data_IF_457578393606
#
_entry.id   IF_457578393606
#
_cell.length_a   1.000
_cell.length_b   1.000
_cell.length_c   1.000
_cell.angle_alpha   90.00
_cell.angle_beta   90.00
_cell.angle_gamma   90.00
#
_symmetry.space_group_name_H-M   'P 1'
#
loop_
_entity.id
_entity.type
_entity.pdbx_description
1 polymer ?
#
# COMPACT_ATOMS: atom_id res chain seq x y z
N UNK A 1 14.28 -12.68 -25.47
CA UNK A 1 13.26 -11.90 -25.03
C UNK A 1 11.65 -12.33 -25.11
N UNK A 2 10.93 -12.91 -24.11
CA UNK A 2 9.77 -13.15 -24.46
C UNK A 2 8.46 -12.04 -24.58
N UNK A 3 8.10 -11.69 -25.93
CA UNK A 3 7.22 -10.57 -25.80
C UNK A 3 6.03 -10.86 -24.58
N UNK A 4 5.90 -9.55 -23.72
CA UNK A 4 5.04 -9.71 -22.58
C UNK A 4 3.83 -9.76 -22.85
N UNK A 5 3.33 -9.74 -24.18
CA UNK A 5 1.90 -9.58 -24.48
C UNK A 5 1.55 -11.13 -25.04
N UNK A 6 3.30 -11.92 -25.50
CA UNK A 6 3.06 -13.14 -25.85
C UNK A 6 3.16 -14.16 -24.51
N UNK A 7 3.62 -13.45 -23.52
CA UNK A 7 3.64 -14.36 -22.10
C UNK A 7 2.18 -14.28 -21.23
N UNK A 8 1.40 -12.93 -21.12
CA UNK A 8 0.43 -12.90 -21.02
C UNK A 8 -0.76 -13.52 -21.76
N UNK A 9 -0.45 -13.91 -22.92
CA UNK A 9 -1.20 -14.14 -23.57
C UNK A 9 -0.79 -15.99 -23.49
N UNK A 10 0.22 -16.06 -23.07
CA UNK A 10 0.15 -17.52 -23.30
C UNK A 10 -0.13 -18.18 -21.71
N UNK A 11 -0.06 -17.28 -20.57
CA UNK A 11 -0.94 -17.55 -19.29
C UNK A 11 -1.81 -17.80 -19.26
N UNK A 12 -2.78 -16.41 -20.13
CA UNK A 12 -3.76 -16.48 -20.37
C UNK A 12 -4.59 -18.29 -21.59
N UNK A 13 -3.65 -17.97 -22.25
CA UNK A 13 -4.38 -19.46 -23.23
C UNK A 13 -3.91 -20.38 -22.22
N UNK A 14 -2.92 -20.59 -21.43
CA UNK A 14 -2.73 -21.70 -20.35
C UNK A 14 -3.69 -21.85 -19.49
N UNK A 15 -4.35 -20.94 -19.35
CA UNK A 15 -5.55 -20.94 -18.15
C UNK A 15 -6.85 -21.13 -18.83
N UNK A 16 -6.66 -21.29 -20.07
CA UNK A 16 -8.04 -21.54 -21.00
C UNK A 16 -8.06 -22.56 -21.45
N UNK A 17 -6.58 -23.40 -21.62
CA UNK A 17 -6.18 -24.52 -22.03
C UNK A 17 -5.87 -25.64 -21.16
N UNK A 18 -5.46 -25.53 -19.62
CA UNK A 18 -5.35 -26.18 -18.90
C UNK A 18 -6.91 -26.76 -18.27
N UNK A 19 -7.34 -27.66 -19.13
CA UNK A 19 -8.53 -28.57 -18.80
C UNK A 19 -9.34 -28.45 -18.20
N UNK A 20 -9.66 -26.83 -17.03
CA UNK A 20 -11.13 -26.44 -16.52
C UNK A 20 -12.08 -26.14 -17.44
N UNK A 21 -12.99 -27.54 -17.51
CA UNK A 21 -14.66 -26.90 -18.20
C UNK A 21 -15.31 -25.76 -17.89
N UNK A 22 -14.74 -24.92 -16.82
CA UNK A 22 -15.09 -23.58 -16.69
C UNK A 22 -14.70 -22.33 -17.55
N UNK A 23 -16.14 -21.97 -18.35
CA UNK A 23 -15.78 -20.18 -18.94
C UNK A 23 -15.42 -19.42 -17.41
N UNK A 24 -14.29 -18.46 -17.49
CA UNK A 24 -14.25 -17.79 -16.75
C UNK A 24 -15.89 -16.94 -16.23
N UNK A 25 -15.86 -17.27 -15.17
CA UNK A 25 -17.34 -16.64 -14.03
C UNK A 25 -17.39 -15.17 -14.78
N UNK A 26 -18.13 -14.40 -14.41
CA UNK A 26 -18.51 -12.74 -14.72
C UNK A 26 -17.20 -12.36 -13.85
N UNK A 27 -17.32 -12.28 -12.71
CA UNK A 27 -16.34 -11.79 -12.10
C UNK A 27 -14.50 -12.16 -12.52
N UNK A 28 -14.42 -13.31 -13.24
CA UNK A 28 -12.91 -12.91 -13.05
C UNK A 28 -13.01 -12.29 -14.73
N UNK A 29 -14.00 -12.44 -16.15
CA UNK A 29 -13.81 -11.84 -16.63
C UNK A 29 -13.93 -10.24 -16.79
N UNK A 30 -14.47 -9.85 -15.52
CA UNK A 30 -14.50 -8.52 -15.40
C UNK A 30 -12.91 -8.29 -14.80
N UNK A 31 -12.30 -8.66 -14.15
CA UNK A 31 -10.77 -8.76 -13.51
C UNK A 31 -10.09 -8.67 -14.92
N UNK A 32 -10.47 -9.40 -15.66
CA UNK A 32 -9.42 -10.04 -16.38
C UNK A 32 -9.42 -8.44 -17.52
N UNK A 33 -10.52 -7.79 -17.91
CA UNK A 33 -10.84 -6.95 -18.69
C UNK A 33 -10.20 -5.27 -17.88
N UNK A 34 -10.45 -5.37 -17.10
CA UNK A 34 -9.76 -4.35 -16.04
C UNK A 34 -8.40 -4.44 -16.33
N UNK A 35 -7.59 -5.58 -16.02
CA UNK A 35 -6.08 -5.83 -16.37
C UNK A 35 -5.89 -5.39 -17.55
N UNK A 36 -6.26 -5.79 -18.28
CA UNK A 36 -5.98 -5.69 -19.92
C UNK A 36 -6.25 -3.90 -19.88
N UNK A 37 -7.19 -3.87 -19.67
CA UNK A 37 -7.05 -1.77 -19.38
C UNK A 37 -6.34 -1.28 -19.15
N UNK A 38 -6.19 -1.38 -17.73
CA UNK A 38 -4.64 -0.82 -17.21
C UNK A 38 -3.28 -0.99 -17.90
N UNK A 39 -3.24 -2.47 -18.37
CA UNK A 39 -2.21 -2.87 -19.02
C UNK A 39 -1.78 -1.68 -20.40
N UNK A 40 -2.59 -1.48 -21.10
CA UNK A 40 -2.90 -0.80 -22.52
C UNK A 40 -2.39 0.74 -21.59
N UNK A 41 -3.44 1.09 -20.95
CA UNK A 41 -3.17 2.56 -20.63
C UNK A 41 -1.72 2.92 -19.56
N UNK A 42 -1.01 1.64 -19.15
CA UNK A 42 -0.02 1.69 -19.07
C UNK A 42 1.20 2.26 -19.96
N UNK A 43 1.02 1.38 -21.21
CA UNK A 43 1.75 1.57 -22.23
C UNK A 43 1.73 3.49 -22.95
N UNK A 44 0.57 3.09 -22.79
CA UNK A 44 0.49 4.99 -23.30
C UNK A 44 0.98 6.19 -22.28
N UNK A 45 0.87 5.63 -20.89
CA UNK A 45 1.25 6.57 -19.91
C UNK A 45 3.11 6.54 -19.83
N UNK A 46 3.55 5.58 -20.35
CA UNK A 46 5.18 5.54 -20.78
C UNK A 46 5.61 6.29 -21.44
N UNK A 47 5.04 6.30 -22.38
CA UNK A 47 5.27 7.28 -23.84
C UNK A 47 4.90 9.10 -23.45
N UNK A 48 3.98 9.35 -22.28
CA UNK A 48 4.05 10.41 -21.63
C UNK A 48 5.50 10.88 -21.22
N UNK A 49 5.97 10.10 -20.58
CA UNK A 49 7.39 10.10 -19.40
C UNK A 49 8.31 10.06 -20.24
N UNK A 50 8.18 9.57 -21.76
CA UNK A 50 9.42 9.90 -22.53
C UNK A 50 10.23 11.18 -22.62
N UNK A 51 8.84 12.18 -23.12
CA UNK A 51 9.38 13.77 -22.82
C UNK A 51 10.55 14.08 -21.72
N UNK A 52 10.52 13.93 -20.45
CA UNK A 52 11.08 13.96 -19.67
C UNK A 52 12.46 13.02 -19.06
N UNK A 53 12.63 12.77 -19.69
CA UNK A 53 14.49 11.01 -19.98
C UNK A 53 15.09 12.13 -21.12
N UNK A 54 16.37 12.07 -20.02
CA UNK A 54 17.59 12.44 -21.01
C UNK A 54 17.87 11.95 -22.65
N UNK A 55 18.54 12.73 -23.73
CA UNK A 55 18.57 12.22 -24.98
C UNK A 55 19.35 10.58 -24.78
N UNK A 56 19.85 10.24 -24.04
CA UNK A 56 20.66 8.47 -23.55
C UNK A 56 20.10 7.94 -22.82
N UNK A 57 18.54 8.82 -21.82
CA UNK A 57 18.13 7.54 -20.97
C UNK A 57 16.60 6.98 -21.68
N UNK A 58 16.97 5.64 -21.53
CA UNK A 58 16.09 4.44 -22.00
C UNK A 58 15.31 3.51 -20.85
N UNK A 59 14.04 3.78 -20.87
CA UNK A 59 13.15 2.96 -19.95
C UNK A 59 13.66 1.24 -20.11
N UNK A 60 14.06 0.96 -18.97
CA UNK A 60 14.00 -0.72 -19.07
C UNK A 60 13.23 -1.52 -18.92
N UNK A 61 12.66 -0.82 -17.62
CA UNK A 61 11.33 -1.41 -16.95
C UNK A 61 10.31 -0.55 -16.16
N UNK A 62 9.38 -1.14 -15.85
CA UNK A 62 8.70 -0.59 -14.87
C UNK A 62 7.39 -1.41 -13.83
N UNK A 63 7.47 -0.82 -12.50
CA UNK A 63 6.95 -2.11 -11.51
C UNK A 63 5.39 -1.12 -11.15
N UNK A 64 4.50 -1.42 -11.81
CA UNK A 64 3.13 -0.66 -11.36
C UNK A 64 2.46 -1.18 -9.92
N UNK A 65 2.46 -0.53 -9.26
CA UNK A 65 2.61 -0.58 -7.98
C UNK A 65 0.97 -0.29 -7.47
N UNK A 66 -0.19 -0.97 -7.72
CA UNK A 66 -1.33 -0.75 -7.86
C UNK A 66 -2.10 -1.46 -6.20
N UNK A 67 -2.91 -0.73 -5.69
CA UNK A 67 -3.27 -0.24 -4.29
C UNK A 67 -3.98 -1.18 -4.12
N UNK A 68 -3.92 -2.61 -4.59
CA UNK A 68 -5.20 -4.15 -4.69
C UNK A 68 -5.05 -4.51 -3.02
N UNK A 69 -4.71 -3.40 -1.89
CA UNK A 69 -4.74 -4.07 -0.91
C UNK A 69 -3.44 -4.93 -0.30
N UNK A 70 -2.47 -4.89 -1.68
CA UNK A 70 -1.79 -5.98 -0.88
C UNK A 70 -0.04 -4.35 -0.83
N UNK A 71 -0.17 -3.75 -1.36
CA UNK A 71 1.13 -2.90 -1.34
C UNK A 71 0.92 -1.63 -0.73
N UNK A 72 1.53 -1.27 0.14
CA UNK A 72 1.81 -0.05 1.24
C UNK A 72 2.30 0.94 0.71
N UNK A 73 2.34 2.00 0.73
CA UNK A 73 3.10 3.26 0.91
C UNK A 73 3.23 3.53 2.30
N UNK A 74 4.95 3.87 3.07
CA UNK A 74 4.68 4.80 4.54
C UNK A 74 4.66 6.06 3.70
N UNK A 75 5.09 6.86 2.76
CA UNK A 75 5.04 8.02 1.91
C UNK A 75 4.41 8.93 1.71
N UNK A 76 4.18 9.65 1.97
CA UNK A 76 3.45 11.00 1.62
C UNK A 76 2.29 10.87 0.55
N UNK A 77 1.37 10.78 0.82
CA UNK A 77 0.14 10.62 0.09
C UNK A 77 -0.94 11.82 1.18
N UNK A 78 -1.31 12.73 0.32
CA UNK A 78 -1.84 14.14 1.30
C UNK A 78 -3.12 13.07 2.30
N UNK A 79 -3.07 13.85 2.97
CA UNK A 79 -3.84 13.64 4.63
C UNK A 79 -4.73 12.34 4.86
N UNK A 80 -5.04 11.66 3.59
CA UNK A 80 -5.37 10.32 3.92
C UNK A 80 -5.25 9.49 2.66
N UNK A 81 -4.46 9.86 1.70
CA UNK A 81 -4.13 8.57 0.20
C UNK A 81 -5.23 8.88 -0.66
N UNK A 82 -6.47 9.88 -0.67
CA UNK A 82 -6.98 10.98 -1.83
C UNK A 82 -6.85 11.75 -2.26
N UNK A 83 -6.50 11.91 -3.83
CA UNK A 83 -6.33 12.94 -4.61
C UNK A 83 -7.50 13.11 -5.10
N UNK A 84 -7.58 14.52 -5.11
CA UNK A 84 -8.78 15.55 -6.24
C UNK A 84 -8.53 16.10 -7.24
N UNK A 85 -8.79 15.09 -8.35
CA UNK A 85 -7.76 15.60 -10.20
C UNK A 85 -8.71 16.91 -10.48
N UNK A 86 -8.22 18.25 -10.80
CA UNK A 86 -8.47 18.95 -11.11
C UNK A 86 -8.63 19.12 -12.83
N UNK A 87 -7.62 18.41 -13.23
CA UNK A 87 -7.26 18.39 -15.01
C UNK A 87 -8.44 17.30 -15.94
N UNK A 88 -9.11 18.03 -16.97
CA UNK A 88 -10.02 16.66 -17.41
C UNK A 88 -9.57 15.31 -17.70
N UNK A 89 -8.44 15.48 -17.83
CA UNK A 89 -7.48 14.13 -18.29
C UNK A 89 -7.38 13.58 -16.50
N UNK A 90 -6.67 14.01 -15.57
CA UNK A 90 -7.07 12.86 -14.31
C UNK A 90 -8.26 12.89 -13.96
N UNK A 91 -9.32 13.77 -14.29
CA UNK A 91 -10.92 13.45 -14.20
C UNK A 91 -11.19 11.64 -14.98
N UNK A 92 -10.41 12.08 -16.31
CA UNK A 92 -11.19 10.47 -17.09
C UNK A 92 -10.79 9.65 -16.21
N UNK A 93 -9.13 9.80 -16.32
CA UNK A 93 -8.82 8.27 -15.33
C UNK A 93 -9.37 7.99 -14.07
N UNK A 94 -10.09 9.34 -13.01
CA UNK A 94 -10.82 8.25 -12.04
C UNK A 94 -11.95 7.98 -12.46
N UNK A 95 -13.00 8.45 -13.07
CA UNK A 95 -13.60 8.04 -14.06
C UNK A 95 -13.84 6.24 -14.43
N UNK A 96 -12.52 6.45 -15.57
CA UNK A 96 -12.20 5.06 -16.00
C UNK A 96 -11.59 4.03 -14.80
N UNK A 97 -10.93 4.35 -14.12
CA UNK A 97 -10.42 3.11 -13.73
C UNK A 97 -11.59 3.20 -11.33
N UNK A 98 -12.17 4.01 -11.64
CA UNK A 98 -12.75 4.43 -10.16
C UNK A 98 -11.73 4.52 -8.88
N UNK A 99 -10.52 4.81 -9.33
CA UNK A 99 -9.11 5.16 -8.45
C UNK A 99 -8.70 6.49 -8.11
N UNK A 100 -9.03 6.65 -6.66
CA UNK A 100 -9.05 8.07 -6.33
C UNK A 100 -7.45 7.79 -4.99
N UNK A 101 -6.85 6.90 -4.97
CA UNK A 101 -5.94 6.61 -4.10
C UNK A 101 -4.74 6.31 -4.94
N UNK A 102 -4.60 6.80 -6.21
CA UNK A 102 -3.60 6.66 -7.16
C UNK A 102 -2.80 5.50 -7.22
N UNK A 103 -3.12 4.89 -8.47
CA UNK A 103 -2.12 4.05 -8.89
C UNK A 103 -0.92 4.36 -9.41
N UNK A 104 0.34 3.77 -8.57
CA UNK A 104 1.64 4.07 -8.30
C UNK A 104 2.60 3.38 -9.39
N UNK A 105 3.22 3.81 -10.14
CA UNK A 105 4.23 3.53 -10.94
C UNK A 105 5.89 3.90 -10.13
N UNK A 106 6.91 2.81 -10.51
CA UNK A 106 8.17 3.02 -10.19
C UNK A 106 8.58 2.31 -11.63
N UNK A 107 9.58 3.27 -12.37
CA UNK A 107 9.93 3.37 -14.07
C UNK A 107 11.23 3.07 -13.54
N UNK A 108 12.15 2.21 -14.18
CA UNK A 108 13.75 2.20 -13.91
C UNK A 108 14.28 2.12 -15.38
N UNK A 109 15.21 3.19 -15.32
CA UNK A 109 15.78 3.82 -16.64
C UNK A 109 17.17 2.91 -16.46
N UNK A 110 17.97 3.11 -17.81
CA UNK A 110 19.47 2.87 -17.70
C UNK A 110 20.12 4.02 -16.39
N UNK A 111 19.77 5.09 -16.24
CA UNK A 111 20.46 6.04 -15.25
C UNK A 111 19.82 6.58 -14.07
N UNK A 112 18.39 5.85 -13.98
CA UNK A 112 17.39 6.33 -12.51
C UNK A 112 16.28 5.92 -12.40
N UNK A 113 16.40 5.87 -11.48
CA UNK A 113 14.41 5.66 -10.95
C UNK A 113 13.52 6.51 -10.78
N UNK A 114 12.42 6.55 -11.44
CA UNK A 114 11.26 7.66 -11.33
C UNK A 114 10.16 7.08 -10.90
N UNK A 115 9.73 7.57 -9.50
CA UNK A 115 8.45 7.05 -9.13
C UNK A 115 6.95 8.36 -9.03
N UNK A 116 6.05 7.96 -9.82
CA UNK A 116 4.94 8.58 -9.93
C UNK A 116 3.74 8.27 -9.37
N UNK A 117 2.76 8.77 -8.83
CA UNK A 117 1.12 9.11 -8.60
C UNK A 117 0.86 9.10 -10.26
N UNK A 118 0.09 7.98 -10.56
CA UNK A 118 -0.80 7.99 -12.31
C UNK A 118 -1.46 9.22 -12.29
N UNK A 119 -2.30 9.65 -11.57
CA UNK A 119 -3.43 10.72 -10.96
C UNK A 119 -2.40 12.12 -11.08
N UNK A 120 -1.57 12.11 -10.27
CA UNK A 120 -0.76 13.22 -9.60
C UNK A 120 0.08 14.08 -11.12
N UNK A 121 1.02 12.87 -11.95
CA UNK A 121 1.03 13.13 -12.96
C UNK A 121 0.58 13.37 -14.29
N UNK A 122 -0.90 13.07 -14.13
CA UNK A 122 -1.89 13.37 -15.69
C UNK A 122 -2.45 14.70 -15.09
N UNK A 123 -2.34 15.43 -13.83
CA UNK A 123 -2.41 16.42 -13.63
C UNK A 123 -1.57 17.84 -13.38
N UNK A 124 -0.56 17.48 -12.57
CA UNK A 124 0.49 18.55 -12.16
C UNK A 124 1.69 18.28 -12.87
N UNK A 125 2.00 16.86 -14.08
CA UNK A 125 3.59 16.40 -14.00
C UNK A 125 4.35 16.17 -13.32
N UNK A 126 3.71 15.74 -11.60
CA UNK A 126 4.86 15.64 -10.83
C UNK A 126 5.20 14.12 -10.95
N UNK A 127 6.60 14.56 -10.43
CA UNK A 127 7.20 12.82 -10.52
C UNK A 127 8.48 13.03 -9.53
N UNK A 128 9.03 11.97 -9.21
CA UNK A 128 10.00 12.03 -8.29
C UNK A 128 11.20 11.44 -9.07
N UNK A 129 12.16 11.63 -9.24
CA UNK A 129 13.72 11.25 -9.38
C UNK A 129 14.55 10.73 -8.83
N UNK A 130 15.24 9.69 -8.70
CA UNK A 130 15.97 9.18 -7.87
C UNK A 130 17.24 8.72 -8.47
N UNK A 131 18.40 9.44 -8.95
CA UNK A 131 19.63 9.05 -9.83
C UNK A 131 20.72 7.70 -8.70
N UNK A 132 20.59 6.34 -9.89
CA UNK A 132 21.16 5.59 -9.62
C UNK A 132 22.51 5.98 -8.53
N UNK A 133 23.74 6.96 -9.03
CA UNK A 133 24.52 7.50 -8.37
C UNK A 133 24.46 8.22 -6.83
N UNK A 134 23.11 8.47 -6.46
CA UNK A 134 22.59 8.72 -5.10
C UNK A 134 22.07 7.69 -4.39
N UNK A 135 21.71 6.93 -4.91
CA UNK A 135 21.66 5.64 -3.63
C UNK A 135 22.35 4.95 -3.30
N UNK A 136 23.30 4.56 -2.09
CA UNK A 136 24.00 4.37 -1.24
C UNK A 136 23.42 2.49 -0.99
N UNK A 137 22.17 2.44 -0.97
CA UNK A 137 22.04 0.93 -0.44
C UNK A 137 20.53 1.08 -0.57
N UNK A 138 19.98 -0.43 -1.18
CA UNK A 138 18.61 -0.54 -1.42
C UNK A 138 18.28 -1.74 -0.12
N UNK A 139 17.38 -1.25 0.71
CA UNK A 139 17.24 -2.39 1.56
C UNK A 139 16.22 -3.23 0.67
N UNK A 140 16.09 -4.59 0.50
CA UNK A 140 14.82 -5.27 0.26
C UNK A 140 14.50 -6.53 1.50
N UNK A 141 13.88 -6.49 2.16
CA UNK A 141 13.45 -7.10 3.18
C UNK A 141 12.24 -7.80 3.49
N UNK A 142 12.00 -9.25 3.46
CA UNK A 142 10.86 -10.10 3.91
C UNK A 142 10.50 -10.27 4.87
N UNK A 143 9.15 -10.18 4.63
CA UNK A 143 8.01 -10.12 6.44
C UNK A 143 7.14 -11.14 5.49
N UNK A 144 7.03 -11.93 7.04
CA UNK A 144 5.75 -12.60 6.96
C UNK A 144 4.92 -12.45 8.22
N UNK A 145 3.79 -12.52 7.43
CA UNK A 145 2.32 -12.27 8.43
C UNK A 145 1.54 -13.16 8.02
N UNK A 146 1.08 -14.16 9.38
CA UNK A 146 0.50 -15.39 9.62
C UNK A 146 -1.25 -14.70 9.98
N UNK A 147 -1.60 -15.01 9.20
CA UNK A 147 -3.18 -14.56 9.46
C UNK A 147 -4.35 -16.08 9.71
N UNK A 148 -5.09 -16.22 9.75
CA UNK A 148 -6.57 -16.84 9.99
C UNK A 148 -6.88 -16.54 8.94
N UNK A 149 -7.59 -17.94 7.83
CA UNK A 149 -8.36 -18.02 6.64
C UNK A 149 -9.81 -18.72 7.44
N UNK A 150 -10.81 -17.94 7.21
CA UNK A 150 -12.08 -17.61 8.10
C UNK A 150 -13.24 -18.67 6.62
N UNK A 151 -12.62 -18.57 5.33
CA UNK A 151 -13.89 -18.63 4.24
C UNK A 151 -14.15 -19.73 4.37
N UNK A 152 -13.16 -20.79 4.17
CA UNK A 152 -13.51 -22.06 3.88
C UNK A 152 -13.38 -23.53 4.49
N UNK A 153 -13.17 -22.91 6.06
CA UNK A 153 -12.62 -24.54 6.85
C UNK A 153 -12.76 -23.73 8.33
N UNK A 154 -13.40 -24.63 9.27
CA UNK A 154 -13.33 -24.64 10.50
C UNK A 154 -12.69 -26.71 11.14
N UNK A 155 -11.53 -26.25 11.95
CA UNK A 155 -10.78 -24.74 12.20
C UNK A 155 -10.37 -24.17 11.29
N UNK A 156 -10.15 -22.58 11.37
CA UNK A 156 -9.09 -21.67 10.31
C UNK A 156 -8.18 -22.47 10.47
N UNK A 157 -7.91 -22.28 8.34
CA UNK A 157 -6.62 -22.60 8.42
C UNK A 157 -5.38 -21.38 8.64
N UNK A 158 -4.39 -21.59 9.26
CA UNK A 158 -3.40 -20.64 9.14
C UNK A 158 -2.94 -20.54 8.02
N UNK A 159 -2.93 -19.29 7.22
CA UNK A 159 -2.07 -19.21 5.90
C UNK A 159 -1.34 -17.72 5.95
N UNK A 160 -0.13 -17.75 5.52
CA UNK A 160 1.01 -17.09 5.47
C UNK A 160 1.07 -15.78 4.15
N UNK A 161 0.86 -15.43 4.70
CA UNK A 161 1.28 -13.99 3.51
C UNK A 161 2.48 -13.51 3.54
N UNK A 162 3.43 -13.15 2.38
CA UNK A 162 4.72 -13.06 2.56
C UNK A 162 4.61 -11.92 2.08
N UNK A 163 5.29 -10.55 2.31
CA UNK A 163 5.82 -9.50 1.59
C UNK A 163 6.76 -8.59 2.06
N UNK A 164 7.19 -7.94 1.08
CA UNK A 164 8.42 -7.59 0.78
C UNK A 164 8.43 -5.94 1.35
N UNK A 165 9.29 -5.33 2.51
CA UNK A 165 9.94 -4.03 2.48
C UNK A 165 10.47 -3.63 1.29
N UNK A 166 10.62 -2.92 0.33
CA UNK A 166 11.72 -2.41 -0.38
C UNK A 166 11.57 -0.74 -0.33
N UNK A 167 12.64 -0.48 0.32
CA UNK A 167 13.50 0.62 1.09
C UNK A 167 14.66 1.34 0.28
N UNK A 168 14.82 2.59 0.56
CA UNK A 168 16.12 3.57 -0.26
C UNK A 168 15.75 4.71 0.15
N UNK A 169 17.44 4.94 0.32
CA UNK A 169 17.74 6.86 0.37
C UNK A 169 18.62 7.32 -0.89
N UNK A 170 17.91 8.19 -1.59
CA UNK A 170 18.37 9.21 -2.47
C UNK A 170 18.81 10.80 -2.22
N UNK A 171 20.03 11.32 -1.78
CA UNK A 171 19.87 12.42 -1.34
C UNK A 171 19.29 12.30 0.48
N UNK A 172 18.37 13.48 0.61
CA UNK A 172 17.27 14.19 1.01
C UNK A 172 15.94 13.27 0.97
N UNK A 173 15.42 12.24 0.25
CA UNK A 173 14.48 11.35 -0.02
C UNK A 173 14.72 10.36 0.28
N UNK A 174 13.35 9.69 1.19
CA UNK A 174 13.66 8.45 1.37
C UNK A 174 12.05 7.80 0.44
N UNK A 175 12.74 6.83 -0.42
CA UNK A 175 12.08 5.78 -0.75
C UNK A 175 11.39 4.83 0.25
N UNK A 176 9.88 4.23 0.91
CA UNK A 176 9.83 3.06 1.63
C UNK A 176 8.13 2.34 1.08
N UNK A 177 7.99 1.31 0.40
CA UNK A 177 6.98 0.71 0.13
C UNK A 177 6.78 -0.83 0.59
N UNK A 178 5.81 -1.44 0.84
CA UNK A 178 5.61 -2.72 1.31
C UNK A 178 5.33 -3.13 -0.69
N UNK A 179 5.66 -4.27 -0.53
CA UNK A 179 5.32 -5.17 -1.94
C UNK A 179 4.70 -6.67 -1.65
N UNK A 180 4.15 -6.99 -3.03
CA UNK A 180 3.42 -8.25 -2.79
C UNK A 180 4.98 -9.09 -3.19
N UNK A 181 4.64 -10.41 -3.33
CA UNK A 181 5.46 -11.31 -3.34
C UNK A 181 6.00 -11.11 -5.03
N UNK A 182 4.93 -10.83 -5.98
CA UNK A 182 4.68 -10.80 -7.05
C UNK A 182 5.78 -9.46 -7.69
N UNK A 183 5.29 -8.29 -7.03
CA UNK A 183 6.61 -7.26 -7.44
C UNK A 183 7.68 -7.17 -6.86
N UNK A 184 8.24 -7.90 -5.37
CA UNK A 184 9.37 -8.34 -4.97
C UNK A 184 10.32 -9.14 -6.10
N UNK A 185 9.03 -9.58 -7.00
CA UNK A 185 10.10 -11.11 -7.95
C UNK A 185 10.63 -10.27 -8.92
N UNK A 186 9.40 -9.51 -8.98
CA UNK A 186 9.88 -8.59 -10.52
C UNK A 186 11.13 -7.76 -10.37
N UNK A 187 10.75 -7.11 -8.90
CA UNK A 187 12.11 -6.01 -8.01
C UNK A 187 13.09 -6.62 -8.44
N UNK A 188 13.47 -7.91 -8.22
CA UNK A 188 14.49 -8.60 -7.88
C UNK A 188 15.21 -9.25 -9.07
N UNK A 189 14.11 -9.13 -10.07
CA UNK A 189 14.81 -9.29 -11.77
C UNK A 189 15.38 -8.28 -12.31
N UNK A 190 15.01 -6.71 -11.65
CA UNK A 190 15.16 -5.81 -12.44
C UNK A 190 16.73 -5.16 -11.76
N UNK A 191 16.49 -5.55 -10.41
CA UNK A 191 17.91 -5.19 -9.85
C UNK A 191 18.90 -6.30 -10.49
N UNK A 192 18.93 -7.17 -10.74
CA UNK A 192 20.06 -7.96 -11.88
C UNK A 192 19.93 -7.56 -13.24
N UNK A 193 19.34 -7.48 -13.70
CA UNK A 193 19.37 -7.29 -15.48
C UNK A 193 19.76 -5.65 -15.91
N UNK A 194 19.67 -4.61 -14.64
CA UNK A 194 19.77 -3.21 -15.07
C UNK A 194 21.40 -2.95 -14.40
N UNK A 195 22.71 -2.79 -15.07
CA UNK A 195 23.85 -2.75 -14.91
C UNK A 195 24.04 -1.91 -13.19
N UNK A 196 23.27 -0.42 -13.33
CA UNK A 196 23.42 0.44 -12.71
C UNK A 196 22.81 -0.17 -11.19
N UNK A 197 21.90 -0.62 -11.30
CA UNK A 197 21.69 -1.31 -9.86
C UNK A 197 22.26 -2.46 -9.73
N UNK A 198 23.03 -4.08 -10.44
CA UNK A 198 24.12 -4.77 -9.81
C UNK A 198 24.75 -4.64 -9.11
N UNK A 199 25.54 -3.42 -8.73
CA UNK A 199 26.40 -2.83 -8.00
C UNK A 199 26.19 -2.48 -6.67
N UNK A 200 24.82 -2.21 -6.66
CA UNK A 200 23.97 -1.65 -5.14
C UNK A 200 23.88 -2.27 -4.35
N UNK A 201 24.68 -1.87 -3.04
CA UNK A 201 24.34 -2.64 -1.86
C UNK A 201 22.79 -3.84 -1.38
N UNK A 202 22.06 -4.70 -1.69
CA UNK A 202 21.06 -4.97 -1.19
C UNK A 202 20.93 -5.74 0.42
N UNK A 203 20.24 -4.66 1.05
CA UNK A 203 20.72 -4.89 2.63
C UNK A 203 19.54 -5.47 3.18
N UNK A 204 19.44 -6.25 3.72
CA UNK A 204 18.30 -6.71 4.92
C UNK A 204 17.73 -5.52 6.08
N UNK A 205 18.41 -4.70 6.19
CA UNK A 205 18.29 -3.66 7.09
C UNK A 205 18.26 -2.46 6.47
N UNK A 206 17.14 -1.65 6.80
CA UNK A 206 17.01 -0.19 6.37
C UNK A 206 18.90 0.39 6.71
N UNK A 207 19.21 1.22 5.09
CA UNK A 207 20.55 2.03 5.97
C UNK A 207 19.54 3.50 5.46
N UNK A 208 20.23 3.97 6.68
CA UNK A 208 19.86 5.28 6.11
C UNK A 208 21.64 6.68 6.86
N UNK A 209 21.98 7.54 5.73
CA UNK A 209 23.02 8.17 5.63
C UNK A 209 22.72 8.80 7.60
N UNK A 210 21.62 9.19 7.41
CA UNK A 210 21.35 10.09 9.21
C UNK A 210 21.03 8.81 10.05
N UNK A 211 21.82 8.62 10.78
CA UNK A 211 21.06 8.00 11.90
C UNK A 211 19.93 7.48 12.76
N UNK A 212 19.32 9.23 12.81
CA UNK A 212 18.29 9.65 13.75
C UNK A 212 16.93 9.40 12.88
N UNK A 213 17.21 9.49 11.68
CA UNK A 213 15.80 8.92 10.78
C UNK A 213 15.95 7.55 10.25
N UNK A 214 17.17 6.26 10.79
CA UNK A 214 16.64 5.32 11.22
C UNK A 214 15.43 4.45 12.04
N UNK A 215 15.33 5.69 13.22
CA UNK A 215 14.19 5.84 14.06
C UNK A 215 12.93 6.39 13.76
N UNK A 216 12.79 7.32 13.22
CA UNK A 216 11.13 8.17 13.21
C UNK A 216 11.29 7.68 11.29
N UNK A 217 11.94 7.41 10.48
CA UNK A 217 11.29 7.45 9.00
C UNK A 217 10.61 5.73 9.34
N UNK A 218 11.09 4.38 9.97
CA UNK A 218 10.72 3.34 9.90
C UNK A 218 9.38 2.99 10.09
N UNK A 219 8.89 2.75 9.39
CA UNK A 219 7.23 1.98 9.01
C UNK A 219 6.52 1.20 10.08
N UNK A 220 7.78 0.08 10.36
CA UNK A 220 7.43 -0.77 11.06
C UNK A 220 7.50 -0.29 12.25
N UNK A 221 8.40 0.60 12.76
CA UNK A 221 8.35 1.16 14.13
C UNK A 221 7.06 1.97 14.63
N UNK A 222 6.91 3.16 13.54
CA UNK A 222 5.47 3.79 13.76
C UNK A 222 4.64 2.67 13.85
N UNK A 223 4.27 2.12 12.88
CA UNK A 223 2.98 0.65 13.20
C UNK A 223 3.00 0.44 14.81
N UNK A 224 4.01 -0.38 14.65
CA UNK A 224 4.31 -0.98 16.28
C UNK A 224 3.76 0.26 17.30
N UNK A 225 4.75 1.30 17.40
CA UNK A 225 4.47 2.88 18.33
C UNK A 225 2.86 2.81 18.56
N UNK A 226 1.81 3.11 17.00
CA UNK A 226 0.54 3.64 17.07
C UNK A 226 -0.09 2.16 18.06
N UNK A 227 0.13 1.16 17.10
CA UNK A 227 -1.07 -0.24 17.93
C UNK A 227 -0.92 -0.07 19.39
N UNK A 228 0.97 0.13 19.79
CA UNK A 228 1.03 -0.14 21.58
C UNK A 228 0.19 1.16 22.26
N UNK A 229 0.20 2.50 21.60
CA UNK A 229 -0.31 3.96 22.17
C UNK A 229 -1.84 4.21 22.11
N UNK A 230 -2.18 3.05 21.30
CA UNK A 230 -3.45 3.08 20.96
C UNK A 230 -4.08 1.57 22.14
N UNK A 231 -3.59 0.79 21.96
CA UNK A 231 -4.08 -0.23 23.08
C UNK A 231 -3.89 0.42 24.53
N UNK A 232 -2.91 0.61 24.79
CA UNK A 232 -3.20 1.22 26.40
C UNK A 232 -4.04 2.47 26.31
N UNK A 233 -4.10 3.11 25.43
CA UNK A 233 -5.49 4.43 25.29
C UNK A 233 -6.39 3.92 25.58
N UNK A 234 -6.72 2.45 25.13
CA UNK A 234 -8.09 1.57 25.16
C UNK A 234 -8.36 1.51 26.27
N UNK A 235 -7.36 0.34 27.05
CA UNK A 235 -7.37 0.08 28.51
C UNK A 235 -7.23 0.80 29.63
N UNK A 236 -6.96 2.37 29.53
CA UNK A 236 -7.16 3.58 30.26
C UNK A 236 -8.21 4.15 30.33
N UNK A 237 -9.11 4.64 28.58
CA UNK A 237 -10.27 4.40 28.74
C UNK A 237 -11.29 3.78 29.21
N UNK A 238 -10.77 2.18 29.25
CA UNK A 238 -11.61 1.25 30.07
C UNK A 238 -11.62 0.88 31.43
N UNK A 239 -10.63 1.65 31.99
CA UNK A 239 -10.51 1.16 33.03
C UNK A 239 -11.24 3.02 33.81
N UNK A 240 -10.78 3.70 33.42
CA UNK A 240 -11.87 4.99 33.26
C UNK A 240 -13.46 4.49 33.66
N UNK A 241 -13.79 3.82 32.49
CA UNK A 241 -15.32 3.78 32.60
C UNK A 241 -15.93 2.46 33.99
N UNK A 242 -14.60 1.58 33.93
CA UNK A 242 -15.07 0.31 35.09
C UNK A 242 -14.16 1.09 36.59
N UNK A 243 -13.86 2.48 36.41
CA UNK A 243 -13.45 2.96 38.04
C UNK A 243 -15.09 4.08 37.83
N UNK A 244 -15.39 4.67 37.12
CA UNK A 244 -16.65 5.45 37.08
C UNK A 244 -17.97 4.56 37.06
N UNK A 245 -17.93 3.35 36.91
CA UNK A 245 -18.81 2.61 36.91
C UNK A 245 -19.12 1.74 37.80
N UNK A 246 -18.28 1.20 38.23
CA UNK A 246 -18.08 0.30 39.41
C UNK A 246 -17.64 0.97 40.59
N UNK A 247 -17.35 2.14 41.13
CA UNK A 247 -16.57 2.67 42.14
C UNK A 247 -17.12 4.14 42.47
N UNK A 248 -17.79 4.50 40.89
CA UNK A 248 -18.74 6.04 40.98
C UNK A 248 -17.30 7.10 41.30
N UNK A 249 -16.13 6.88 40.65
CA UNK A 249 -14.81 7.95 40.71
C UNK A 249 -14.60 8.07 39.77
N UNK A 250 -14.11 9.51 39.13
CA UNK A 250 -13.70 9.97 38.28
C UNK A 250 -14.63 10.73 37.02
N UNK A 251 -14.19 11.02 35.95
CA UNK A 251 -14.91 11.66 35.15
C UNK A 251 -15.84 10.86 34.34
N UNK A 252 -15.52 9.68 33.86
CA UNK A 252 -17.13 9.11 33.74
C UNK A 252 -18.55 8.45 34.32
N UNK A 253 -18.25 8.99 36.05
CA UNK A 253 -18.92 8.56 36.91
C UNK A 253 -20.66 8.82 36.29
N UNK A 254 -20.88 10.44 35.96
CA UNK A 254 -22.16 10.55 35.55
C UNK A 254 -22.54 9.94 34.23
N UNK A 255 -22.06 9.26 33.26
CA UNK A 255 -22.71 8.37 32.86
C UNK A 255 -23.44 7.11 33.06
N UNK A 256 -22.88 6.43 34.70
CA UNK A 256 -23.54 5.66 35.12
C UNK A 256 -24.41 6.30 35.82
N UNK A 257 -24.40 7.63 36.75
CA UNK A 257 -25.60 7.86 37.77
C UNK A 257 -26.84 8.42 37.15
N UNK A 258 -27.07 7.76 35.88
CA UNK A 258 -28.37 8.18 35.01
C UNK A 258 -29.25 6.86 35.44
N UNK A 259 -28.94 6.01 35.86
CA UNK A 259 -30.04 4.58 36.01
C UNK A 259 -30.38 4.59 37.04
N UNK A 260 -29.87 5.12 38.01
CA UNK A 260 -30.95 5.10 39.43
C UNK A 260 -31.51 6.12 39.89
N UNK A 261 -31.25 7.05 39.22
CA UNK A 261 -31.84 8.47 39.43
C UNK A 261 -33.33 8.74 39.26
N UNK A 262 -33.69 8.57 38.10
CA UNK A 262 -35.50 8.21 37.19
C UNK A 262 -35.94 6.60 38.01
N UNK A 263 -34.98 5.87 38.04
CA UNK A 263 -35.96 4.73 38.69
C UNK A 263 -36.58 5.01 39.81
N UNK A 264 -35.21 5.36 40.78
CA UNK A 264 -36.39 6.23 42.09
C UNK A 264 -37.09 6.84 42.31
N UNK A 265 -36.76 8.35 41.11
CA UNK A 265 -38.28 9.06 41.49
C UNK A 265 -39.97 8.66 40.63
N UNK A 266 -39.24 7.49 39.82
CA UNK A 266 -40.43 7.31 39.70
C UNK A 266 -41.57 6.29 40.38
N UNK A 267 -40.27 5.61 40.94
CA UNK A 267 -40.92 4.52 41.87
C UNK A 267 -41.47 5.59 43.22
N UNK A 268 -41.25 6.22 43.55
CA UNK A 268 -41.19 7.62 44.86
C UNK A 268 -43.11 8.10 44.20
N UNK A 269 -42.93 8.18 43.06
CA UNK A 269 -44.21 9.15 42.62
C UNK A 269 -45.30 7.89 42.00
N UNK A 270 -44.97 6.89 42.01
CA UNK A 270 -46.30 5.55 42.23
C UNK A 270 -46.61 5.32 43.35
N UNK A 271 -46.00 5.44 45.07
CA UNK A 271 -46.20 5.38 46.32
C UNK A 271 -46.70 6.07 46.92
N UNK A 272 -46.98 7.45 46.23
CA UNK A 272 -47.52 8.69 46.52
C UNK A 272 -48.72 8.97 46.14
N UNK A 273 -49.33 7.92 45.03
CA UNK A 273 -50.86 8.70 45.02
C UNK A 273 -51.43 7.12 45.37
#
# INVERSE_FOLDING_TARGET
MVNPFKAVINQINKEITSDSKNELNTQQKKNLFNQTKMYIFLQDFIEKIKPYLEDDEEIRAYLPMTSDGQNASAVGLGLLGMYHPESKEAKAYVKDFNDLRGNRILIFTNQRMIFTTIIEFLDQQTFFSYPYDTIKAITLKENKINYFDWEDSFPPKRVALHTYTFDFESEDHIFSELLGQQDADILKRQLLEIPALEDMLVTRKIYRERKFDRIVNNPVLAYKLSYYFFSILAIIVLLLFALGGFFHIGPFKATFNFSTTWIIQEIYSSFLK
#
